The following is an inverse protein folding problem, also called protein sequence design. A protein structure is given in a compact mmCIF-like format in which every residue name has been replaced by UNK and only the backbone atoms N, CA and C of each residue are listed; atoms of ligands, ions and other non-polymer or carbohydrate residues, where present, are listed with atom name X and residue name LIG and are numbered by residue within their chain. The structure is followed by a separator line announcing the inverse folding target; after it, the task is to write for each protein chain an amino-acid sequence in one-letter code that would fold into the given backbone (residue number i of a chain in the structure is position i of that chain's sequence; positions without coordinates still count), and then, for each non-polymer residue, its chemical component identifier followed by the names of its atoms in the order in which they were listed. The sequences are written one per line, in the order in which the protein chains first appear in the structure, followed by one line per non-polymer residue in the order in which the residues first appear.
data_IF_076382645105
#
_entry.id   IF_076382645105
#
_cell.length_a   1.000
_cell.length_b   1.000
_cell.length_c   1.000
_cell.angle_alpha   90.00
_cell.angle_beta   90.00
_cell.angle_gamma   90.00
#
_symmetry.space_group_name_H-M   'P 1'
#
loop_
_entity.id
_entity.type
_entity.pdbx_description
1 polymer ?
#
# COMPACT_ATOMS: atom_id res chain seq x y z
N UNK A 1 -45.55 76.98 -23.63
CA UNK A 1 -44.55 77.51 -22.72
C UNK A 1 -44.79 77.52 -21.85
N UNK A 2 -43.67 77.12 -20.88
CA UNK A 2 -43.80 76.25 -19.57
C UNK A 2 -44.53 75.03 -19.25
N UNK A 3 -44.38 74.05 -18.45
CA UNK A 3 -42.79 73.48 -17.53
C UNK A 3 -43.74 72.09 -17.63
N UNK A 4 -42.53 71.01 -17.28
CA UNK A 4 -41.69 70.81 -16.12
C UNK A 4 -42.36 69.88 -15.13
N UNK A 5 -42.34 68.50 -14.48
CA UNK A 5 -41.68 67.92 -14.36
C UNK A 5 -42.47 66.52 -14.32
N UNK A 6 -42.46 65.61 -14.84
CA UNK A 6 -42.77 63.93 -14.18
C UNK A 6 -41.70 62.94 -15.31
N UNK A 7 -40.59 62.39 -15.15
CA UNK A 7 -39.83 61.31 -15.53
C UNK A 7 -38.46 61.44 -14.59
N UNK A 8 -39.37 60.83 -13.47
CA UNK A 8 -38.73 60.06 -12.56
C UNK A 8 -37.99 58.58 -12.88
N UNK A 9 -36.28 58.58 -13.20
CA UNK A 9 -35.75 57.61 -13.05
C UNK A 9 -36.47 56.30 -13.77
N UNK A 10 -35.76 56.25 -14.76
CA UNK A 10 -35.80 54.75 -15.26
C UNK A 10 -33.93 54.77 -15.77
N UNK A 11 -33.89 53.90 -14.63
CA UNK A 11 -33.20 53.00 -14.34
C UNK A 11 -32.15 52.41 -15.56
N UNK A 12 -30.60 52.75 -15.60
CA UNK A 12 -29.48 52.50 -15.94
C UNK A 12 -29.33 50.98 -15.31
N UNK A 13 -29.69 49.80 -15.85
CA UNK A 13 -29.49 48.40 -15.56
C UNK A 13 -28.25 47.97 -16.35
N UNK A 14 -27.12 48.45 -16.24
CA UNK A 14 -25.83 48.02 -16.80
C UNK A 14 -25.94 46.01 -16.53
N UNK A 15 -25.81 45.38 -17.12
CA UNK A 15 -25.83 44.28 -17.14
C UNK A 15 -24.73 43.69 -17.12
N UNK A 16 -23.59 44.07 -16.14
CA UNK A 16 -22.45 43.37 -15.54
C UNK A 16 -22.80 41.97 -15.69
N UNK A 17 -22.94 40.97 -16.60
CA UNK A 17 -22.91 39.53 -16.91
C UNK A 17 -21.44 39.30 -16.30
N UNK A 18 -20.84 39.15 -15.19
CA UNK A 18 -20.11 38.82 -14.54
C UNK A 18 -19.67 36.86 -15.25
N UNK A 19 -19.04 36.78 -15.78
CA UNK A 19 -18.62 35.23 -15.96
C UNK A 19 -18.47 34.69 -14.78
N UNK A 20 -19.70 34.39 -13.78
CA UNK A 20 -19.15 33.20 -12.98
C UNK A 20 -18.13 32.22 -13.50
N UNK A 21 -17.10 31.99 -13.73
CA UNK A 21 -16.26 30.47 -14.02
C UNK A 21 -16.77 29.89 -13.53
N UNK A 22 -16.99 28.44 -13.55
CA UNK A 22 -17.27 27.44 -13.01
C UNK A 22 -16.21 27.75 -11.77
N UNK A 23 -16.13 27.78 -10.76
CA UNK A 23 -15.41 26.79 -9.80
C UNK A 23 -15.21 25.53 -10.47
N UNK A 24 -13.51 25.38 -11.38
CA UNK A 24 -13.49 23.84 -11.31
C UNK A 24 -13.32 23.24 -10.21
N UNK A 25 -14.00 21.99 -9.47
CA UNK A 25 -13.84 21.65 -8.80
C UNK A 25 -12.70 21.87 -8.41
N UNK A 26 -12.80 21.93 -6.96
CA UNK A 26 -11.08 21.72 -6.37
C UNK A 26 -10.68 20.47 -6.41
N UNK A 27 -9.97 19.76 -7.49
CA UNK A 27 -9.17 18.47 -7.81
C UNK A 27 -8.27 19.26 -6.43
N UNK A 28 -8.62 18.33 -5.32
CA UNK A 28 -7.45 17.77 -4.54
C UNK A 28 -6.77 17.18 -5.01
N UNK A 29 -5.05 17.43 -5.29
CA UNK A 29 -4.38 16.76 -5.84
C UNK A 29 -4.10 15.25 -5.46
N UNK A 30 -4.82 14.08 -6.13
CA UNK A 30 -4.70 12.79 -5.17
C UNK A 30 -3.40 12.51 -6.13
N UNK A 31 -2.35 11.84 -4.99
CA UNK A 31 -1.09 11.75 -5.27
C UNK A 31 -1.17 11.18 -6.50
N UNK A 32 0.11 11.04 -7.12
CA UNK A 32 -0.37 9.91 -8.23
C UNK A 32 0.33 8.44 -7.67
N UNK A 33 -0.16 7.79 -8.15
CA UNK A 33 0.72 6.81 -8.03
C UNK A 33 2.35 6.36 -8.44
N UNK A 34 2.76 6.25 -7.22
CA UNK A 34 4.21 5.79 -6.84
C UNK A 34 4.88 4.66 -7.82
N UNK A 35 5.89 4.86 -8.39
CA UNK A 35 6.22 3.67 -9.28
C UNK A 35 5.62 2.85 -9.93
N UNK A 36 4.11 3.58 -10.50
CA UNK A 36 3.39 2.46 -11.04
C UNK A 36 2.66 1.62 -10.17
N UNK A 37 2.08 1.95 -9.18
CA UNK A 37 1.81 0.81 -8.33
C UNK A 37 0.21 1.04 -8.42
N UNK A 38 -0.31 1.96 -9.72
CA UNK A 38 -2.19 1.53 -10.03
C UNK A 38 -1.98 0.82 -10.85
N UNK A 39 -1.04 0.09 -11.68
CA UNK A 39 -1.38 -0.77 -12.62
C UNK A 39 -0.63 -2.49 -11.90
N UNK A 40 0.70 -2.75 -10.89
CA UNK A 40 1.32 -3.33 -10.79
C UNK A 40 2.19 -3.14 -9.32
N UNK A 41 1.96 -4.27 -8.47
CA UNK A 41 3.02 -5.27 -7.63
C UNK A 41 4.38 -4.27 -7.63
N UNK A 42 4.90 -3.54 -7.12
CA UNK A 42 6.41 -3.52 -6.92
C UNK A 42 7.29 -3.82 -5.73
N UNK A 43 8.47 -4.75 -5.76
CA UNK A 43 9.01 -5.31 -4.81
C UNK A 43 10.80 -4.83 -4.67
N UNK A 44 11.18 -4.38 -3.37
CA UNK A 44 12.01 -3.75 -3.08
C UNK A 44 13.12 -4.75 -2.12
N UNK A 45 14.60 -4.70 -2.15
CA UNK A 45 14.78 -5.02 -0.73
C UNK A 45 15.26 -3.65 0.04
N UNK A 46 14.94 -3.88 0.94
CA UNK A 46 15.81 -2.71 2.15
C UNK A 46 17.63 -2.88 1.65
N UNK A 47 17.72 -1.24 2.37
CA UNK A 47 19.48 -1.10 2.07
C UNK A 47 19.56 -2.06 3.36
N UNK A 48 20.54 -2.95 3.05
CA UNK A 48 21.52 -3.94 4.25
C UNK A 48 21.80 -5.23 3.91
N UNK A 49 23.12 -5.51 4.21
CA UNK A 49 23.40 -6.82 4.08
C UNK A 49 22.58 -7.95 4.91
N UNK A 50 21.60 -8.28 4.46
CA UNK A 50 20.75 -9.38 4.67
C UNK A 50 21.04 -10.71 4.34
N UNK A 51 20.59 -11.49 4.72
CA UNK A 51 20.78 -13.24 4.14
C UNK A 51 19.50 -13.59 3.30
N UNK A 52 19.21 -13.26 3.30
CA UNK A 52 17.63 -13.43 2.40
C UNK A 52 17.25 -12.37 1.08
N UNK A 53 17.32 -12.45 0.46
CA UNK A 53 17.18 -11.17 -0.66
C UNK A 53 16.05 -11.88 -1.90
N UNK A 54 15.15 -10.99 -2.35
CA UNK A 54 13.94 -11.23 -3.22
C UNK A 54 14.40 -10.37 -4.17
N UNK A 55 14.08 -11.16 -5.87
CA UNK A 55 14.25 -10.72 -6.66
C UNK A 55 12.43 -10.82 -7.26
N UNK A 56 11.45 -11.47 -6.80
CA UNK A 56 10.64 -11.67 -7.97
C UNK A 56 9.75 -11.34 -6.79
N UNK A 57 8.12 -11.38 -6.84
CA UNK A 57 7.27 -11.71 -6.10
C UNK A 57 6.18 -11.61 -7.39
N UNK A 58 4.75 -11.99 -7.45
CA UNK A 58 3.60 -12.40 -7.23
C UNK A 58 2.38 -12.63 -6.94
N UNK A 59 1.15 -12.01 -6.70
CA UNK A 59 -0.42 -12.95 -6.13
C UNK A 59 -1.01 -13.38 -6.83
N UNK A 60 -1.60 -14.58 -6.51
CA UNK A 60 -2.11 -15.99 -7.42
C UNK A 60 -3.63 -15.43 -6.26
N UNK A 61 -4.78 -15.55 -6.99
CA UNK A 61 -6.12 -16.12 -6.05
C UNK A 61 -6.06 -17.42 -5.53
N UNK A 62 -5.92 -17.04 -4.60
CA UNK A 62 -6.24 -18.98 -3.99
C UNK A 62 -5.15 -19.49 -4.47
N UNK A 63 -5.37 -20.60 -5.06
CA UNK A 63 -4.43 -21.96 -5.48
C UNK A 63 -4.46 -21.67 -6.91
N UNK A 64 -5.13 -21.02 -7.43
CA UNK A 64 -5.10 -20.53 -9.36
C UNK A 64 -3.58 -20.04 -9.95
N UNK A 65 -4.00 -20.10 -10.87
CA UNK A 65 -2.64 -19.45 -11.76
C UNK A 65 -3.20 -18.10 -12.46
N UNK A 66 -4.44 -17.33 -11.91
CA UNK A 66 -4.52 -16.02 -12.18
C UNK A 66 -4.41 -15.21 -10.84
N UNK A 67 -3.33 -14.10 -11.56
CA UNK A 67 -2.92 -12.81 -11.35
C UNK A 67 -3.39 -11.99 -10.23
N UNK A 68 -3.79 -11.72 -9.29
CA UNK A 68 -4.19 -10.89 -8.33
C UNK A 68 -3.56 -9.03 -8.55
N UNK A 69 -4.34 -8.35 -8.89
CA UNK A 69 -3.66 -6.94 -8.97
C UNK A 69 -5.00 -6.29 -9.45
N UNK A 70 -5.45 -4.99 -8.71
CA UNK A 70 -5.55 -5.17 -7.31
C UNK A 70 -5.63 -6.29 -6.30
N UNK A 71 -5.02 -5.71 -4.83
CA UNK A 71 -5.07 -7.03 -4.29
C UNK A 71 -6.06 -7.08 -3.80
N UNK A 72 -6.96 -7.67 -3.51
CA UNK A 72 -8.18 -8.29 -2.59
C UNK A 72 -7.60 -8.64 -1.11
N UNK A 73 -7.54 -7.94 -0.29
CA UNK A 73 -7.01 -8.81 0.54
C UNK A 73 -7.86 -9.78 1.86
N UNK A 74 -9.03 -9.48 1.45
CA UNK A 74 -10.32 -9.77 1.93
C UNK A 74 -10.41 -12.07 1.31
N UNK A 75 -9.55 -12.02 0.31
CA UNK A 75 -9.98 -12.89 -0.09
C UNK A 75 -8.50 -13.83 0.33
N UNK A 76 -8.42 -15.20 -0.42
CA UNK A 76 -7.49 -15.87 0.33
C UNK A 76 -6.64 -16.06 -0.93
N UNK A 77 -5.45 -15.93 -0.48
CA UNK A 77 -3.93 -15.63 -2.09
C UNK A 77 -2.95 -16.57 -1.99
N UNK A 78 -2.18 -16.85 -3.16
CA UNK A 78 -1.27 -17.39 -2.64
C UNK A 78 0.02 -16.20 -3.09
N UNK A 79 1.22 -15.88 -2.83
CA UNK A 79 2.20 -14.93 -3.23
C UNK A 79 3.42 -15.69 -3.06
N UNK A 80 3.74 -15.58 -4.43
CA UNK A 80 4.79 -16.40 -5.32
C UNK A 80 5.73 -15.60 -5.23
N UNK A 81 6.69 -16.34 -4.41
CA UNK A 81 8.33 -15.20 -4.60
C UNK A 81 9.42 -16.27 -4.87
N UNK A 82 10.51 -15.29 -5.39
CA UNK A 82 11.40 -15.99 -6.03
C UNK A 82 13.09 -15.24 -5.12
N UNK A 83 13.61 -15.73 -4.25
CA UNK A 83 14.70 -15.34 -3.48
C UNK A 83 15.88 -16.31 -3.54
N UNK A 84 16.81 -15.77 -2.84
CA UNK A 84 18.19 -16.41 -2.80
C UNK A 84 18.46 -16.16 -1.03
N UNK A 85 18.62 -17.17 -0.33
CA UNK A 85 19.20 -17.50 0.98
C UNK A 85 20.62 -17.36 1.19
N UNK A 86 21.52 -16.65 0.91
CA UNK A 86 23.02 -16.65 1.23
C UNK A 86 23.65 -17.16 2.83
N UNK A 87 22.67 -17.14 3.35
CA UNK A 87 23.06 -17.50 4.97
C UNK A 87 22.32 -18.93 5.37
N UNK A 88 22.50 -19.23 6.63
CA UNK A 88 22.25 -20.30 7.33
C UNK A 88 20.83 -21.11 7.07
N UNK A 89 20.53 -22.15 6.92
CA UNK A 89 19.10 -22.61 6.80
C UNK A 89 18.13 -22.01 7.68
N UNK A 90 17.07 -21.32 7.20
CA UNK A 90 15.92 -21.19 8.56
C UNK A 90 14.60 -21.88 8.78
N UNK A 91 14.60 -22.40 10.12
CA UNK A 91 13.59 -23.62 10.02
C UNK A 91 12.49 -23.13 11.15
N UNK A 92 13.07 -21.39 11.72
CA UNK A 92 11.73 -20.82 12.67
C UNK A 92 12.32 -19.12 11.77
N UNK A 93 10.82 -18.71 11.86
CA UNK A 93 11.22 -17.37 11.40
C UNK A 93 9.81 -16.91 11.96
N UNK A 94 10.34 -14.81 11.91
CA UNK A 94 9.12 -14.32 12.29
C UNK A 94 8.90 -12.98 11.38
N UNK A 95 7.77 -12.51 11.14
CA UNK A 95 7.92 -11.27 10.55
C UNK A 95 6.97 -9.77 11.04
N UNK A 96 7.96 -8.97 10.73
CA UNK A 96 7.03 -7.87 11.49
C UNK A 96 6.65 -7.10 10.08
N UNK A 97 5.34 -6.57 10.14
CA UNK A 97 5.16 -5.79 8.97
C UNK A 97 4.49 -4.48 9.27
N UNK A 98 5.04 -3.16 8.88
CA UNK A 98 4.59 -2.23 9.09
C UNK A 98 4.00 -1.08 7.59
N UNK A 99 2.70 -0.95 7.45
CA UNK A 99 1.76 -0.50 6.63
C UNK A 99 1.85 0.68 6.38
N UNK A 100 2.03 1.65 5.08
CA UNK A 100 2.39 3.29 4.92
C UNK A 100 1.51 3.09 3.98
N UNK A 101 0.60 4.34 4.29
CA UNK A 101 -0.20 4.89 2.73
C UNK A 101 0.27 5.92 2.26
N UNK A 102 0.00 6.14 1.04
CA UNK A 102 1.23 7.65 0.04
C UNK A 102 -0.32 7.79 -0.30
N UNK A 103 -0.14 8.84 0.52
CA UNK A 103 -1.26 10.72 0.50
C UNK A 103 -0.44 11.94 0.66
N UNK A 104 -1.15 13.02 0.24
CA UNK A 104 -0.67 14.40 0.34
C UNK A 104 -0.88 14.98 1.67
N UNK A 105 0.33 15.31 2.29
CA UNK A 105 0.90 16.27 3.76
C UNK A 105 -0.38 17.21 3.49
N UNK A 106 -1.21 17.17 4.21
CA UNK A 106 -2.20 18.30 4.88
C UNK A 106 -1.42 19.71 4.85
N UNK A 107 -0.75 19.56 5.37
CA UNK A 107 0.75 21.05 5.64
C UNK A 107 1.57 21.44 4.71
N UNK A 108 2.43 20.64 3.92
CA UNK A 108 3.24 20.48 2.76
C UNK A 108 2.59 20.67 1.56
N UNK A 109 1.60 19.87 1.44
CA UNK A 109 0.88 19.57 -0.53
C UNK A 109 1.75 19.06 -0.81
N UNK A 110 2.52 17.76 -0.67
CA UNK A 110 3.78 16.80 -0.94
C UNK A 110 3.46 15.63 -0.76
N UNK A 111 3.19 14.71 -1.01
CA UNK A 111 3.16 13.67 -0.96
C UNK A 111 4.47 12.29 -0.54
N UNK A 112 3.18 11.80 0.15
CA UNK A 112 4.42 11.30 1.18
C UNK A 112 3.98 9.51 1.26
N UNK A 113 4.68 9.02 2.01
CA UNK A 113 4.39 8.12 2.65
C UNK A 113 4.28 8.34 4.27
N UNK A 114 2.75 7.83 4.67
CA UNK A 114 2.36 7.96 6.03
C UNK A 114 2.35 6.49 6.76
N UNK A 115 2.86 6.54 7.66
CA UNK A 115 2.64 5.07 8.97
C UNK A 115 1.24 5.23 9.17
N UNK A 116 0.37 3.74 8.58
CA UNK A 116 -0.51 3.49 9.00
C UNK A 116 -0.83 2.72 10.80
N UNK A 117 -1.33 3.10 11.48
CA UNK A 117 -1.38 2.52 12.88
C UNK A 117 -1.82 1.32 12.94
N UNK A 118 -1.19 0.09 12.89
CA UNK A 118 -1.47 -1.35 13.31
C UNK A 118 -1.41 -1.47 14.47
N UNK A 119 -1.30 -0.45 15.58
CA UNK A 119 -1.40 -0.76 17.06
C UNK A 119 -0.36 -2.53 17.01
N UNK A 120 0.60 -3.00 16.78
CA UNK A 120 1.62 -3.94 16.86
C UNK A 120 0.88 -5.08 16.11
N UNK A 121 -0.47 -5.74 15.66
CA UNK A 121 -1.16 -6.45 15.19
C UNK A 121 -0.27 -7.21 14.16
N UNK A 122 0.27 -6.70 13.78
CA UNK A 122 1.14 -7.11 12.60
C UNK A 122 2.69 -7.64 12.97
N UNK A 123 2.82 -7.72 14.23
CA UNK A 123 4.37 -8.07 14.78
C UNK A 123 4.34 -9.62 15.40
N UNK A 124 5.87 -10.02 14.90
CA UNK A 124 5.76 -11.52 15.51
C UNK A 124 4.77 -12.39 14.41
N UNK A 125 4.61 -12.38 13.54
CA UNK A 125 3.75 -12.95 12.48
C UNK A 125 5.06 -14.21 12.14
N UNK A 126 4.16 -15.57 12.97
CA UNK A 126 5.18 -16.68 13.01
C UNK A 126 5.01 -17.00 11.00
N UNK A 127 5.99 -17.41 10.08
CA UNK A 127 6.09 -17.48 8.83
C UNK A 127 5.80 -18.76 8.80
N UNK A 128 6.40 -19.42 9.85
CA UNK A 128 6.66 -21.00 9.69
C UNK A 128 4.92 -21.23 9.26
N UNK A 129 4.43 -21.14 10.61
CA UNK A 129 3.07 -21.58 11.09
C UNK A 129 1.82 -20.79 9.79
N UNK A 130 1.77 -19.74 9.93
CA UNK A 130 1.16 -18.95 9.09
C UNK A 130 1.19 -18.68 7.56
N UNK A 131 2.71 -18.88 7.14
CA UNK A 131 2.89 -18.56 5.62
C UNK A 131 3.46 -19.79 5.41
N UNK A 132 3.61 -21.08 5.90
CA UNK A 132 4.24 -22.29 5.71
C UNK A 132 5.09 -21.82 4.90
N UNK A 133 6.12 -21.38 5.06
CA UNK A 133 7.87 -20.71 4.23
C UNK A 133 8.94 -21.42 4.69
N UNK A 134 8.75 -22.23 5.70
CA UNK A 134 9.85 -23.10 6.54
C UNK A 134 9.81 -24.60 5.65
N UNK A 135 11.36 -24.98 5.69
CA UNK A 135 11.54 -24.63 5.42
C UNK A 135 12.80 -23.41 4.90
N UNK A 136 13.27 -22.44 4.77
CA UNK A 136 14.23 -21.74 4.15
C UNK A 136 15.83 -21.83 3.95
N UNK A 137 15.78 -23.07 2.84
CA UNK A 137 17.11 -23.38 2.65
C UNK A 137 17.98 -22.39 2.16
N UNK A 138 19.12 -23.02 2.03
CA UNK A 138 20.54 -21.94 1.91
C UNK A 138 20.52 -22.34 0.18
N UNK A 139 21.06 -21.44 -0.27
CA UNK A 139 20.60 -21.20 -2.27
C UNK A 139 19.73 -20.50 -2.78
N UNK A 140 18.95 -20.88 -3.72
CA UNK A 140 17.37 -20.50 -4.91
C UNK A 140 16.42 -20.45 -3.83
N UNK A 141 15.86 -19.89 -4.00
CA UNK A 141 14.62 -20.10 -3.35
C UNK A 141 12.95 -19.78 -4.23
N UNK A 142 12.30 -20.84 -4.23
CA UNK A 142 10.96 -20.40 -4.71
C UNK A 142 9.98 -20.87 -4.43
N UNK A 143 8.77 -19.67 -3.68
CA UNK A 143 8.07 -20.06 -2.48
C UNK A 143 6.67 -19.56 -3.20
N UNK A 144 5.61 -20.58 -2.72
CA UNK A 144 4.51 -19.95 -2.63
C UNK A 144 4.10 -20.12 -1.18
N UNK A 145 3.31 -18.95 -0.77
CA UNK A 145 3.33 -18.48 0.39
C UNK A 145 1.50 -18.52 0.44
N UNK A 146 1.01 -19.20 0.94
CA UNK A 146 -0.52 -19.19 1.02
C UNK A 146 -0.60 -17.96 2.49
N UNK A 147 -1.69 -17.55 1.85
CA UNK A 147 -1.96 -15.98 2.66
C UNK A 147 -3.71 -16.17 3.11
N UNK A 148 -3.70 -16.38 4.06
CA UNK A 148 -5.44 -15.80 4.78
C UNK A 148 -5.51 -14.58 5.64
N UNK A 149 -5.78 -13.21 5.14
CA UNK A 149 -5.42 -12.61 5.95
C UNK A 149 -6.92 -12.30 6.72
N UNK A 150 -7.91 -13.03 6.79
CA UNK A 150 -9.55 -12.61 7.56
C UNK A 150 -8.81 -12.38 9.00
N UNK A 151 -7.96 -12.74 9.58
CA UNK A 151 -7.24 -12.48 10.65
C UNK A 151 -7.36 -11.26 11.16
N UNK A 152 -6.66 -10.15 10.48
CA UNK A 152 -6.47 -9.37 10.07
C UNK A 152 -7.60 -8.16 9.82
N UNK A 153 -8.65 -8.66 9.83
CA UNK A 153 -9.52 -8.19 8.97
C UNK A 153 -9.53 -6.50 9.88
N UNK A 154 -9.46 -6.37 10.97
CA UNK A 154 -9.14 -4.77 12.05
C UNK A 154 -8.74 -4.24 11.23
N UNK A 155 -7.29 -4.46 10.80
CA UNK A 155 -6.08 -3.63 10.11
C UNK A 155 -6.51 -3.23 8.16
N UNK A 156 -7.53 -4.93 7.74
CA UNK A 156 -8.04 -4.10 6.72
C UNK A 156 -9.41 -3.42 6.36
N UNK A 157 -9.93 -2.93 7.15
CA UNK A 157 -11.14 -2.45 7.02
C UNK A 157 -10.45 -0.72 7.38
N UNK A 158 -9.69 -0.41 8.30
CA UNK A 158 -8.69 1.01 8.02
C UNK A 158 -8.51 1.43 6.66
N UNK A 159 -7.79 0.43 5.91
CA UNK A 159 -7.36 0.48 4.63
C UNK A 159 -8.29 1.23 3.47
N UNK A 160 -8.16 2.09 3.21
CA UNK A 160 -8.96 2.98 2.46
C UNK A 160 -8.54 2.42 1.19
N UNK A 161 -9.67 2.40 0.18
CA UNK A 161 -9.75 1.82 -1.51
C UNK A 161 -9.08 2.49 -2.28
N UNK A 162 -8.58 2.46 -3.00
CA UNK A 162 -7.60 3.69 -4.48
C UNK A 162 -6.80 4.55 -4.04
N UNK A 163 -6.02 3.94 -2.87
CA UNK A 163 -4.75 4.63 -2.44
C UNK A 163 -3.39 3.93 -2.50
N UNK A 164 -2.23 4.03 -3.00
CA UNK A 164 -1.01 3.11 -2.73
C UNK A 164 -0.53 2.94 -1.40
N UNK A 165 -0.14 1.33 -1.46
CA UNK A 165 0.16 1.17 -0.01
C UNK A 165 1.65 0.82 -0.23
N UNK A 166 2.31 0.68 1.04
CA UNK A 166 3.47 0.19 0.90
C UNK A 166 3.87 -0.64 2.19
N UNK A 167 4.35 -1.91 2.01
CA UNK A 167 4.00 -2.91 3.03
C UNK A 167 5.59 -2.93 3.51
N UNK A 168 6.05 -2.87 4.62
CA UNK A 168 7.50 -2.81 5.03
C UNK A 168 7.99 -3.71 5.84
N UNK A 169 8.24 -5.19 5.29
CA UNK A 169 8.26 -6.67 5.75
C UNK A 169 10.06 -6.77 6.13
N UNK A 170 9.92 -7.38 7.43
CA UNK A 170 10.84 -7.30 8.27
C UNK A 170 10.98 -8.78 9.07
N UNK A 171 11.50 -9.51 8.78
CA UNK A 171 11.84 -10.94 8.69
C UNK A 171 13.11 -11.38 9.60
N UNK A 172 13.06 -11.51 10.48
CA UNK A 172 13.64 -12.13 11.77
C UNK A 172 14.14 -13.71 11.66
N UNK A 173 15.56 -14.36 12.30
CA UNK A 173 16.19 -16.00 12.43
C UNK A 173 15.16 -15.71 13.87
N UNK A 174 14.48 -17.15 14.01
CA UNK A 174 14.24 -17.39 15.62
C UNK A 174 14.84 -19.36 15.39
N UNK A 175 15.08 -19.64 14.80
CA UNK A 175 16.51 -20.73 15.26
C UNK A 175 16.70 -20.75 16.29
N UNK A 176 16.23 -22.14 16.90
CA UNK A 176 16.66 -22.34 18.12
C UNK A 176 18.59 -22.47 18.29
N UNK A 177 18.75 -21.35 19.60
CA UNK A 177 20.49 -20.81 19.29
C UNK A 177 21.05 -20.06 18.60
N UNK A 178 19.87 -19.65 17.79
CA UNK A 178 20.66 -18.56 16.65
C UNK A 178 20.13 -16.69 17.76
N UNK A 179 20.92 -15.76 17.30
CA UNK A 179 20.84 -14.48 17.62
C UNK A 179 19.47 -14.22 17.04
N UNK A 180 18.85 -13.61 17.13
CA UNK A 180 17.48 -13.45 16.37
C UNK A 180 17.42 -12.11 15.87
N UNK A 181 18.42 -12.02 14.68
CA UNK A 181 18.60 -10.92 14.06
C UNK A 181 17.65 -11.27 12.72
N UNK A 182 17.60 -9.43 12.34
CA UNK A 182 16.67 -9.64 10.63
C UNK A 182 17.77 -10.14 9.65
N UNK A 183 16.92 -11.51 8.97
CA UNK A 183 17.60 -12.13 7.70
C UNK A 183 16.78 -11.48 6.39
N UNK A 184 15.75 -10.48 6.48
CA UNK A 184 15.45 -10.30 5.22
C UNK A 184 14.57 -9.06 5.43
N UNK A 185 14.67 -8.17 4.88
CA UNK A 185 13.94 -6.90 4.89
C UNK A 185 13.66 -6.59 3.30
N UNK A 186 12.13 -6.79 2.97
CA UNK A 186 11.34 -6.53 2.04
C UNK A 186 10.30 -5.34 1.81
N UNK A 187 10.36 -4.26 0.76
CA UNK A 187 9.37 -3.59 0.33
C UNK A 187 8.62 -3.81 -0.30
N UNK A 188 6.98 -3.79 -0.22
CA UNK A 188 6.04 -4.52 -1.56
C UNK A 188 5.05 -2.82 -1.55
N UNK A 189 5.13 -2.88 -2.35
CA UNK A 189 4.58 -1.24 -2.90
C UNK A 189 2.75 -2.32 -3.62
N UNK A 190 1.99 -1.72 -3.55
CA UNK A 190 0.50 -2.32 -3.90
C UNK A 190 -0.45 -1.37 -4.06
N UNK A 191 -1.58 -2.10 -4.43
CA UNK A 191 -3.02 -0.89 -4.63
C UNK A 191 -3.83 -2.46 -4.10
N UNK A 192 -4.80 -1.32 -3.21
CA UNK A 192 -5.63 -2.64 -2.65
C UNK A 192 -7.78 -2.54 -3.89
N UNK A 193 -7.83 -3.92 -3.45
CA UNK A 193 -9.33 -3.21 -4.15
C UNK A 193 -10.29 -2.27 -3.59
N UNK A 194 -10.92 -2.15 -3.70
CA UNK A 194 -12.06 -1.32 -3.61
C UNK A 194 -12.51 -2.56 -2.36
N UNK A 195 -13.20 -1.46 -1.52
CA UNK A 195 -14.39 -2.27 -0.25
C UNK A 195 -15.82 -1.63 -0.76
N UNK A 196 -16.35 -2.53 -2.09
CA UNK A 196 -17.63 -2.30 -1.86
C UNK A 196 -18.37 -3.17 -0.60
#
# INVERSE_FOLDING_TARGET
MERLILCFFAIIAVISCTFIRPKKPYSFASCPFPNGTDTAMHIYNCDGDYAITTSGAQVFIGNTTQTMYPIDPRKPMTLALTAYNKGVQINDNKANVTIFEYQDDWATKQCKWNSVPTFGLLNGIDGCDYAHNCPLTTGPLTLRLPLDLSGFSAIINLLAANVPYQLHIEIFNYNSGSNDGMIACVVAQVRFEETN
#
